data_IF_513945117890
#
_entry.id   IF_513945117890
#
_cell.length_a   1.000
_cell.length_b   1.000
_cell.length_c   1.000
_cell.angle_alpha   90.00
_cell.angle_beta   90.00
_cell.angle_gamma   90.00
#
_symmetry.space_group_name_H-M   'P 1'
#
loop_
_entity.id
_entity.type
_entity.pdbx_description
1 polymer ?
#
# COMPACT_ATOMS: atom_id res chain seq x y z
N UNK A 1 -2.72 -38.02 38.41
CA UNK A 1 -2.78 -38.88 37.17
C UNK A 1 -3.93 -38.47 36.10
N UNK A 2 -4.34 -36.79 35.50
CA UNK A 2 -4.81 -36.85 34.47
C UNK A 2 -3.95 -36.25 33.57
N UNK A 3 -4.38 -36.51 31.90
CA UNK A 3 -3.35 -36.16 31.24
C UNK A 3 -3.75 -35.19 30.38
N UNK A 4 -2.73 -34.09 30.13
CA UNK A 4 -2.46 -33.32 28.83
C UNK A 4 -3.19 -33.58 27.88
N UNK A 5 -4.26 -32.77 27.53
CA UNK A 5 -5.01 -32.65 26.20
C UNK A 5 -4.33 -31.45 25.60
N UNK A 6 -3.03 -31.65 25.07
CA UNK A 6 -2.41 -30.60 23.95
C UNK A 6 -3.53 -29.73 23.13
N UNK A 7 -4.06 -28.19 23.12
CA UNK A 7 -4.71 -27.67 22.70
C UNK A 7 -3.26 -26.82 21.57
N UNK A 8 -2.72 -27.93 20.70
CA UNK A 8 -1.71 -27.46 19.38
C UNK A 8 -2.72 -26.70 18.38
N UNK A 9 -2.82 -25.14 19.08
CA UNK A 9 -3.46 -24.44 17.84
C UNK A 9 -2.30 -23.89 16.98
N UNK A 10 -2.54 -24.82 15.71
CA UNK A 10 -1.98 -24.28 14.44
C UNK A 10 -2.45 -23.43 14.03
N UNK A 11 -1.70 -22.20 14.41
CA UNK A 11 -1.87 -21.09 13.57
C UNK A 11 -1.68 -21.26 12.35
N UNK A 12 -2.74 -20.94 11.46
CA UNK A 12 -2.81 -21.01 9.81
C UNK A 12 -1.59 -20.28 9.28
N UNK A 13 -0.64 -20.74 8.78
CA UNK A 13 0.64 -20.18 8.24
C UNK A 13 0.11 -19.24 7.12
N UNK A 14 0.02 -18.19 6.46
CA UNK A 14 0.45 -17.95 5.43
C UNK A 14 1.56 -17.84 4.72
N UNK A 15 1.25 -19.11 3.43
CA UNK A 15 2.33 -19.33 2.53
C UNK A 15 2.63 -18.38 1.73
N UNK A 16 4.12 -17.40 1.68
CA UNK A 16 4.56 -16.31 1.01
C UNK A 16 4.75 -16.77 -0.68
N UNK A 17 3.57 -16.74 -1.41
CA UNK A 17 3.46 -17.18 -2.77
C UNK A 17 3.68 -15.89 -3.68
N UNK A 18 3.76 -14.66 -3.18
CA UNK A 18 3.28 -13.28 -3.57
C UNK A 18 4.86 -13.02 -4.12
N UNK A 19 4.91 -12.96 -5.22
CA UNK A 19 6.09 -12.55 -6.12
C UNK A 19 6.19 -11.00 -6.48
N UNK A 20 6.99 -10.39 -6.87
CA UNK A 20 7.24 -9.23 -7.12
C UNK A 20 6.61 -8.15 -8.42
N UNK A 21 6.56 -9.45 -9.41
CA UNK A 21 5.98 -9.30 -10.48
C UNK A 21 3.76 -9.11 -9.95
N UNK A 22 3.19 -10.12 -9.03
CA UNK A 22 1.80 -10.20 -8.44
C UNK A 22 1.89 -8.58 -7.24
N UNK A 23 2.96 -8.57 -6.63
CA UNK A 23 2.95 -7.17 -5.92
C UNK A 23 2.97 -6.10 -6.62
N UNK A 24 3.40 -5.91 -7.61
CA UNK A 24 3.19 -4.61 -8.77
C UNK A 24 1.81 -4.33 -9.58
N UNK A 25 1.43 -5.48 -9.71
CA UNK A 25 0.24 -5.90 -10.64
C UNK A 25 -0.83 -5.47 -10.07
N UNK A 26 -0.95 -5.56 -8.87
CA UNK A 26 -1.46 -5.44 -7.68
C UNK A 26 -2.10 -4.06 -7.15
N UNK A 27 -0.91 -3.50 -7.03
CA UNK A 27 -0.36 -1.81 -6.83
C UNK A 27 -1.25 -1.00 -8.14
N UNK A 28 -0.76 -1.25 -9.22
CA UNK A 28 -1.26 -0.74 -10.80
C UNK A 28 -2.90 -1.33 -10.59
N UNK A 29 -3.54 -2.29 -10.22
CA UNK A 29 -5.01 -2.54 -10.33
C UNK A 29 -5.22 -1.91 -9.42
N UNK A 30 -4.86 -1.67 -7.99
CA UNK A 30 -6.09 -1.14 -7.36
C UNK A 30 -5.34 0.64 -7.78
N UNK A 31 -4.24 1.44 -8.08
CA UNK A 31 -4.33 2.85 -8.72
C UNK A 31 -5.18 2.74 -9.69
N UNK A 32 -5.10 2.22 -10.49
CA UNK A 32 -6.23 2.45 -11.73
C UNK A 32 -7.43 2.43 -11.15
N UNK A 33 -8.28 1.39 -10.83
CA UNK A 33 -9.53 0.96 -10.19
C UNK A 33 -9.54 2.05 -9.48
N UNK A 34 -9.10 2.78 -8.29
CA UNK A 34 -9.72 2.79 -7.36
C UNK A 34 -9.83 4.87 -7.74
N UNK A 35 -8.55 5.43 -8.19
CA UNK A 35 -8.22 6.45 -8.61
C UNK A 35 -8.39 6.84 -10.22
N UNK A 36 -7.55 6.54 -11.22
CA UNK A 36 -7.94 6.75 -12.52
C UNK A 36 -9.43 6.86 -13.32
N UNK A 37 -10.07 5.95 -12.83
CA UNK A 37 -11.36 5.59 -13.40
C UNK A 37 -12.37 6.82 -13.07
N UNK A 38 -12.64 7.03 -11.53
CA UNK A 38 -13.34 8.10 -10.95
C UNK A 38 -12.89 9.51 -10.79
N UNK A 39 -11.31 9.62 -10.89
CA UNK A 39 -10.64 11.04 -10.70
C UNK A 39 -10.89 11.95 -12.05
N UNK A 40 -10.10 10.96 -13.26
CA UNK A 40 -9.70 11.43 -14.37
C UNK A 40 -10.83 12.25 -15.02
N UNK A 41 -11.66 12.08 -15.16
CA UNK A 41 -12.99 12.50 -15.76
C UNK A 41 -12.93 14.42 -15.12
N UNK A 42 -13.03 14.24 -13.77
CA UNK A 42 -12.82 15.30 -12.83
C UNK A 42 -11.98 16.27 -13.09
N UNK A 43 -10.43 16.04 -13.42
CA UNK A 43 -9.50 16.58 -13.37
C UNK A 43 -9.03 17.10 -14.86
N UNK A 44 -9.55 16.46 -15.66
CA UNK A 44 -9.89 16.32 -17.55
C UNK A 44 -10.78 18.08 -17.57
N UNK A 45 -11.71 17.96 -16.39
CA UNK A 45 -13.03 19.13 -16.48
C UNK A 45 -12.67 19.80 -16.19
N UNK A 46 -11.58 19.95 -15.06
CA UNK A 46 -10.76 21.01 -14.55
C UNK A 46 -9.55 22.12 -15.52
N UNK A 47 -8.91 20.62 -15.83
CA UNK A 47 -7.62 21.59 -16.29
C UNK A 47 -8.17 21.38 -17.99
N UNK A 48 -8.67 20.77 -18.68
CA UNK A 48 -9.37 20.88 -20.51
C UNK A 48 -7.62 19.86 -20.48
N UNK A 49 -7.62 20.84 -21.96
CA UNK A 49 -6.75 20.17 -22.72
C UNK A 49 -5.03 19.84 -22.10
N UNK A 50 -4.89 20.63 -20.80
CA UNK A 50 -3.70 20.80 -20.07
C UNK A 50 -4.10 19.60 -18.69
N UNK A 51 -4.86 18.79 -18.90
CA UNK A 51 -5.11 17.56 -17.99
C UNK A 51 -3.19 16.91 -17.90
N UNK A 52 -2.41 16.41 -19.13
CA UNK A 52 -1.78 15.68 -19.36
C UNK A 52 -0.70 16.20 -18.44
N UNK A 53 -0.60 17.28 -18.70
CA UNK A 53 0.60 18.55 -17.66
C UNK A 53 0.57 18.67 -16.13
N UNK A 54 -1.00 18.45 -15.86
CA UNK A 54 -0.96 18.20 -14.54
C UNK A 54 -1.03 16.85 -13.74
N UNK A 55 -1.09 16.05 -14.65
CA UNK A 55 -0.77 14.30 -14.45
C UNK A 55 0.71 14.34 -14.39
N UNK A 56 1.04 15.34 -15.20
CA UNK A 56 2.77 15.12 -14.81
C UNK A 56 3.88 15.54 -13.94
N UNK A 57 2.72 16.74 -13.54
CA UNK A 57 3.30 17.50 -11.99
C UNK A 57 3.04 16.71 -10.88
N UNK A 58 1.50 16.14 -10.85
CA UNK A 58 1.20 15.13 -9.82
C UNK A 58 2.55 14.34 -9.78
N UNK A 59 2.45 13.26 -11.17
CA UNK A 59 3.21 12.12 -10.69
C UNK A 59 4.41 12.44 -10.09
N UNK A 60 5.20 13.88 -10.71
CA UNK A 60 6.51 14.34 -9.84
C UNK A 60 6.44 14.20 -8.29
N UNK A 61 5.48 15.00 -8.12
CA UNK A 61 5.05 14.99 -6.46
C UNK A 61 4.81 13.88 -5.87
N UNK A 62 4.18 12.84 -6.58
CA UNK A 62 3.61 11.29 -6.05
C UNK A 62 4.87 10.95 -5.67
N UNK A 63 6.31 10.73 -6.59
CA UNK A 63 7.38 10.31 -7.11
C UNK A 63 7.91 10.69 -5.45
N UNK A 64 8.33 11.68 -4.49
CA UNK A 64 8.72 11.56 -3.44
C UNK A 64 8.10 10.48 -2.31
N UNK A 65 6.48 10.64 -2.40
CA UNK A 65 6.00 10.03 -1.52
C UNK A 65 5.83 8.70 -1.98
N UNK A 66 6.19 8.27 -2.93
CA UNK A 66 6.58 6.64 -3.38
C UNK A 66 8.08 6.38 -2.39
N UNK A 67 8.84 7.12 -2.96
CA UNK A 67 10.16 7.42 -2.43
C UNK A 67 10.84 7.00 -1.20
N UNK A 68 9.43 7.49 -0.32
CA UNK A 68 9.82 7.47 1.06
C UNK A 68 8.97 5.86 1.55
N UNK A 69 7.98 5.59 1.41
CA UNK A 69 6.85 4.52 1.28
C UNK A 69 7.99 3.56 0.75
N UNK A 70 8.84 3.60 -0.03
CA UNK A 70 10.06 2.12 -0.82
C UNK A 70 11.21 2.33 0.37
N UNK A 71 11.44 2.99 0.86
CA UNK A 71 12.04 3.28 2.30
C UNK A 71 11.85 2.82 3.28
N UNK A 72 10.33 3.48 4.08
CA UNK A 72 9.99 2.64 4.99
C UNK A 72 9.55 1.52 4.90
N UNK A 73 8.83 0.68 3.76
CA UNK A 73 8.62 -0.46 3.76
C UNK A 73 9.80 -1.53 3.55
N UNK A 74 11.07 -1.41 3.14
CA UNK A 74 11.95 -2.07 3.29
C UNK A 74 12.51 -2.48 4.51
N UNK A 75 12.38 -1.32 5.64
CA UNK A 75 12.69 -1.16 6.54
C UNK A 75 11.80 -1.65 7.57
N UNK A 76 10.27 -1.77 7.60
CA UNK A 76 9.53 -2.25 8.59
C UNK A 76 8.82 -3.05 7.42
N UNK A 77 9.07 -4.56 7.70
CA UNK A 77 8.04 -5.70 6.65
C UNK A 77 7.00 -6.13 7.56
N UNK A 78 6.35 -5.09 8.07
CA UNK A 78 4.63 -5.07 8.66
C UNK A 78 3.20 -5.28 7.92
N UNK A 79 2.62 -5.79 7.85
CA UNK A 79 1.56 -6.09 6.73
C UNK A 79 0.28 -4.47 7.66
N UNK A 80 1.07 -3.99 8.58
CA UNK A 80 -0.03 -2.35 8.48
C UNK A 80 0.04 -1.36 7.92
N UNK A 81 1.54 -0.94 6.69
CA UNK A 81 1.42 -0.17 6.19
C UNK A 81 1.65 1.19 7.08
N UNK A 82 1.21 2.15 6.75
CA UNK A 82 0.84 3.91 7.10
C UNK A 82 0.84 3.59 8.33
N UNK A 83 -0.18 2.65 9.27
CA UNK A 83 -0.49 2.78 10.69
C UNK A 83 0.58 2.25 11.26
N UNK A 84 1.34 1.52 10.99
CA UNK A 84 2.70 1.04 11.83
C UNK A 84 3.85 2.14 11.40
N UNK A 85 4.02 2.68 10.29
CA UNK A 85 5.13 4.13 10.05
C UNK A 85 4.76 5.05 11.29
N UNK A 86 3.20 5.33 11.49
CA UNK A 86 2.66 6.74 12.29
C UNK A 86 3.08 6.14 14.08
N UNK A 87 2.72 4.16 14.54
CA UNK A 87 2.94 4.17 15.56
C UNK A 87 4.29 3.94 15.93
N UNK A 88 5.15 3.77 15.05
CA UNK A 88 6.71 3.42 15.44
C UNK A 88 7.33 5.06 15.27
N UNK A 89 6.82 6.02 14.66
CA UNK A 89 7.53 7.36 14.70
C UNK A 89 6.69 8.11 16.06
N UNK A 90 5.68 7.94 16.46
CA UNK A 90 5.17 9.21 17.45
C UNK A 90 4.75 7.68 18.75
N UNK A 91 4.99 6.76 18.79
CA UNK A 91 4.17 5.62 19.83
C UNK A 91 3.24 5.60 20.69
N UNK A 92 1.52 5.80 19.01
CA UNK A 92 0.58 5.95 19.65
C UNK A 92 0.30 4.80 19.20
N UNK A 93 -0.21 3.51 19.67
CA UNK A 93 -1.48 2.79 19.64
C UNK A 93 -2.52 3.32 19.19
N UNK A 94 -3.26 2.75 18.05
CA UNK A 94 -4.78 3.21 18.07
C UNK A 94 -5.45 2.14 17.49
#
# INVERSE_FOLDING_TARGET
MVKEVGNLQHRPELRRSLTLAHAVLYGVGVTIGAGIYVLVGVAAGRSGMHAPLAFLIAAAAMGFTAAAFAELGTRMPVSASEAAYVEAAFHRKW
#
